data_IF_207416321924
#
_entry.id   IF_207416321924
#
_cell.length_a   1.000
_cell.length_b   1.000
_cell.length_c   1.000
_cell.angle_alpha   90.00
_cell.angle_beta   90.00
_cell.angle_gamma   90.00
#
_symmetry.space_group_name_H-M   'P 1'
#
loop_
_entity.id
_entity.type
_entity.pdbx_description
1 polymer ?
#
# COMPACT_ATOMS: atom_id res chain seq x y z
N UNK A 1 -11.53 -20.78 13.86
CA UNK A 1 -11.92 -20.53 12.77
C UNK A 1 -13.15 -19.47 12.51
N UNK A 2 -12.97 -18.05 11.90
CA UNK A 2 -13.97 -16.75 11.84
C UNK A 2 -14.86 -17.62 11.07
N UNK A 3 -16.40 -17.59 11.25
CA UNK A 3 -17.06 -17.32 10.04
C UNK A 3 -17.06 -16.28 9.30
N UNK A 4 -16.45 -16.21 7.72
CA UNK A 4 -15.79 -15.92 6.86
C UNK A 4 -17.86 -15.32 6.71
N UNK A 5 -18.17 -14.28 5.89
CA UNK A 5 -19.83 -13.39 5.80
C UNK A 5 -20.52 -14.49 4.68
N UNK A 6 -21.53 -15.49 4.82
CA UNK A 6 -21.51 -16.06 3.65
C UNK A 6 -22.35 -15.64 2.95
N UNK A 7 -22.70 -14.36 2.96
CA UNK A 7 -23.56 -13.78 2.19
C UNK A 7 -22.78 -13.58 0.50
N UNK A 8 -23.48 -13.94 -0.53
CA UNK A 8 -23.17 -13.74 -2.06
C UNK A 8 -22.83 -12.32 -2.47
N UNK A 9 -21.82 -12.04 -2.69
CA UNK A 9 -21.62 -10.61 -3.11
C UNK A 9 -21.72 -10.29 -4.78
N UNK A 10 -23.04 -9.43 -4.58
CA UNK A 10 -23.13 -9.26 -6.80
C UNK A 10 -22.42 -7.75 -6.57
N UNK A 11 -21.47 -7.85 -7.85
CA UNK A 11 -20.55 -7.27 -8.46
C UNK A 11 -21.21 -6.10 -9.44
N UNK A 12 -21.72 -5.01 -9.80
CA UNK A 12 -22.36 -4.77 -10.72
C UNK A 12 -21.23 -3.63 -11.62
N UNK A 13 -20.78 -3.67 -12.74
CA UNK A 13 -19.69 -2.81 -13.27
C UNK A 13 -19.91 -2.18 -14.74
N UNK A 14 -19.24 -1.41 -14.94
CA UNK A 14 -19.23 -0.60 -16.75
C UNK A 14 -17.97 -0.77 -17.79
N UNK A 15 -17.14 -2.02 -16.88
CA UNK A 15 -16.03 -2.99 -17.75
C UNK A 15 -16.54 -3.36 -18.73
N UNK A 16 -16.30 -3.24 -20.26
CA UNK A 16 -16.29 -3.68 -21.13
C UNK A 16 -16.51 -5.15 -21.58
N UNK A 17 -17.37 -6.11 -21.75
CA UNK A 17 -17.75 -7.49 -21.76
C UNK A 17 -16.36 -8.14 -22.41
N UNK A 18 -15.39 -8.88 -21.76
CA UNK A 18 -14.45 -9.43 -21.84
C UNK A 18 -14.52 -11.05 -21.34
N UNK A 19 -14.24 -12.20 -21.73
CA UNK A 19 -14.20 -13.77 -21.22
C UNK A 19 -13.39 -13.67 -19.85
N UNK A 20 -12.34 -12.60 -19.70
CA UNK A 20 -11.88 -12.82 -18.44
C UNK A 20 -12.46 -11.68 -17.05
N UNK A 21 -13.11 -11.02 -17.97
CA UNK A 21 -14.30 -9.90 -17.02
C UNK A 21 -14.64 -10.13 -15.72
N UNK A 22 -14.78 -11.40 -15.37
CA UNK A 22 -15.56 -11.94 -13.84
C UNK A 22 -14.58 -11.81 -12.70
N UNK A 23 -13.39 -12.78 -13.07
CA UNK A 23 -12.38 -12.44 -12.30
C UNK A 23 -11.44 -11.49 -12.10
N UNK A 24 -11.48 -10.69 -12.95
CA UNK A 24 -10.81 -9.31 -12.94
C UNK A 24 -11.58 -8.18 -11.92
N UNK A 25 -12.96 -8.48 -12.39
CA UNK A 25 -13.39 -7.60 -11.49
C UNK A 25 -13.66 -8.12 -9.91
N UNK A 26 -13.52 -9.62 -9.73
CA UNK A 26 -13.14 -9.96 -7.88
C UNK A 26 -11.96 -9.76 -7.82
N UNK A 27 -10.77 -9.18 -8.76
CA UNK A 27 -9.66 -9.02 -8.02
C UNK A 27 -9.67 -7.62 -7.97
N UNK A 28 -10.02 -6.69 -9.18
CA UNK A 28 -10.49 -5.03 -8.64
C UNK A 28 -11.22 -4.87 -7.20
N UNK A 29 -12.26 -5.88 -7.15
CA UNK A 29 -13.57 -5.26 -5.71
C UNK A 29 -12.36 -6.00 -4.54
N UNK A 30 -11.45 -6.81 -4.60
CA UNK A 30 -10.96 -7.61 -3.45
C UNK A 30 -9.87 -6.62 -3.25
N UNK A 31 -9.23 -5.32 -3.73
CA UNK A 31 -8.79 -3.88 -3.63
C UNK A 31 -9.41 -3.07 -2.79
N UNK A 32 -10.41 -3.20 -2.64
CA UNK A 32 -11.62 -2.54 -1.58
C UNK A 32 -10.60 -2.28 -0.43
N UNK A 33 -10.83 -3.25 0.32
CA UNK A 33 -10.00 -3.71 1.62
C UNK A 33 -8.77 -2.82 1.92
N UNK A 34 -7.63 -2.15 1.05
CA UNK A 34 -6.74 -1.32 0.56
C UNK A 34 -7.02 0.22 1.08
N UNK A 35 -7.86 0.02 0.87
CA UNK A 35 -9.17 1.65 1.05
C UNK A 35 -8.96 1.97 3.17
N UNK A 36 -9.37 0.64 3.26
CA UNK A 36 -9.95 0.57 5.02
C UNK A 36 -8.88 0.63 5.37
N UNK A 37 -7.78 -0.06 5.17
CA UNK A 37 -6.64 -0.20 5.63
C UNK A 37 -5.55 1.18 5.62
N UNK A 38 -5.99 1.48 4.25
CA UNK A 38 -5.19 2.49 4.52
C UNK A 38 -5.76 3.75 5.40
N UNK A 39 -6.97 3.92 6.01
CA UNK A 39 -7.47 4.91 6.61
C UNK A 39 -7.33 4.12 8.32
N UNK A 40 -7.00 2.95 8.52
CA UNK A 40 -6.71 2.47 9.54
C UNK A 40 -5.07 3.49 10.15
N UNK A 41 -4.32 2.89 8.73
CA UNK A 41 -2.79 3.24 9.01
C UNK A 41 -2.67 4.71 9.47
N UNK A 42 -3.40 5.94 8.77
CA UNK A 42 -3.70 7.44 9.16
C UNK A 42 -3.67 7.47 10.87
N UNK A 43 -5.04 6.63 11.21
CA UNK A 43 -5.54 6.79 12.53
C UNK A 43 -4.65 6.25 13.12
N UNK A 44 -3.83 4.95 13.33
CA UNK A 44 -2.81 4.27 14.33
C UNK A 44 -1.95 5.09 14.51
N UNK A 45 -1.75 5.75 16.06
CA UNK A 45 -0.72 6.17 15.87
C UNK A 45 0.65 5.38 16.86
N UNK A 46 0.45 4.21 17.00
CA UNK A 46 1.89 3.18 17.06
C UNK A 46 2.40 2.83 15.53
N UNK A 47 1.19 2.66 15.06
CA UNK A 47 1.71 1.71 13.11
C UNK A 47 1.74 3.04 12.32
N UNK A 48 1.18 3.81 12.30
CA UNK A 48 0.80 4.75 11.19
C UNK A 48 1.52 5.96 11.39
N UNK A 49 0.42 6.92 11.29
CA UNK A 49 0.38 8.53 11.37
C UNK A 49 0.06 9.45 12.20
N UNK A 50 -0.85 8.24 13.19
CA UNK A 50 -1.37 9.05 14.80
C UNK A 50 -2.18 10.33 14.41
N UNK A 51 -2.91 10.51 13.35
CA UNK A 51 -3.98 11.78 13.60
C UNK A 51 -4.42 11.65 14.22
N UNK A 52 -4.97 10.54 14.72
CA UNK A 52 -6.11 10.43 16.19
C UNK A 52 -5.55 11.54 17.06
N UNK A 53 -4.21 11.94 17.50
CA UNK A 53 -3.75 12.69 18.38
C UNK A 53 -3.72 14.38 18.17
N UNK A 54 -4.37 14.55 16.78
CA UNK A 54 -3.98 15.74 16.91
C UNK A 54 -5.10 16.67 17.27
N UNK A 55 -6.52 15.94 17.88
CA UNK A 55 -7.78 16.18 18.07
C UNK A 55 -8.16 17.64 17.98
N UNK A 56 -7.79 18.61 16.58
CA UNK A 56 -8.13 19.54 16.00
C UNK A 56 -9.93 19.61 15.61
N UNK A 57 -10.70 20.39 15.66
CA UNK A 57 -11.80 20.44 15.57
C UNK A 57 -11.58 21.05 14.17
N UNK A 58 -11.03 22.00 14.21
CA UNK A 58 -10.49 23.10 12.93
C UNK A 58 -10.85 22.29 11.41
N UNK A 59 -11.96 22.65 11.08
CA UNK A 59 -11.98 21.69 9.06
C UNK A 59 -10.63 22.10 8.17
N UNK A 60 -10.72 23.15 8.33
CA UNK A 60 -8.91 23.67 7.74
C UNK A 60 -8.34 22.93 7.90
N UNK A 61 -7.82 23.12 9.91
CA UNK A 61 -7.29 21.95 10.13
C UNK A 61 -6.70 20.93 9.31
N UNK A 62 -7.91 19.89 9.85
CA UNK A 62 -8.18 18.94 9.11
C UNK A 62 -7.54 18.48 7.87
N UNK A 63 -8.12 19.60 6.47
CA UNK A 63 -7.73 19.04 5.57
C UNK A 63 -6.63 19.77 5.38
N UNK A 64 -5.68 20.41 5.58
CA UNK A 64 -4.35 20.42 5.78
C UNK A 64 -3.42 18.79 6.43
N UNK A 65 -3.46 18.78 7.59
CA UNK A 65 -3.29 17.62 8.03
C UNK A 65 -3.66 16.50 7.30
N UNK A 66 -4.53 16.24 6.46
CA UNK A 66 -4.68 14.75 6.05
C UNK A 66 -3.94 15.32 4.49
N UNK A 67 -3.92 16.59 3.99
CA UNK A 67 -3.00 16.79 2.65
C UNK A 67 -1.52 15.76 2.86
N UNK A 68 -1.10 16.70 3.89
CA UNK A 68 0.18 16.14 4.32
C UNK A 68 0.33 14.49 4.54
N UNK A 69 -0.99 14.06 5.51
CA UNK A 69 -0.46 12.89 5.52
C UNK A 69 -1.07 12.12 4.28
N UNK A 70 -1.47 12.22 3.47
CA UNK A 70 -1.08 12.11 2.19
C UNK A 70 0.38 11.48 0.83
N UNK A 71 0.56 13.28 0.91
CA UNK A 71 1.76 13.56 0.85
C UNK A 71 3.21 11.87 1.67
N UNK A 72 3.00 11.95 2.82
CA UNK A 72 3.74 11.17 3.60
C UNK A 72 3.71 9.91 2.89
N UNK A 73 2.21 9.41 2.97
CA UNK A 73 1.89 7.85 2.76
C UNK A 73 2.18 7.82 1.23
N UNK A 74 2.47 8.39 0.28
CA UNK A 74 2.99 8.60 -1.06
C UNK A 74 4.46 8.31 -0.76
N UNK A 75 4.96 9.02 -0.42
CA UNK A 75 6.88 8.84 0.35
C UNK A 75 7.19 7.81 1.05
N UNK A 76 6.14 7.24 1.66
CA UNK A 76 5.93 5.82 2.57
C UNK A 76 6.01 4.62 1.62
N UNK A 77 4.84 4.93 0.66
CA UNK A 77 4.86 3.93 -0.72
C UNK A 77 5.97 3.88 -1.74
N UNK A 78 6.41 4.74 -1.81
CA UNK A 78 7.85 4.67 -2.96
C UNK A 78 9.16 4.40 -2.02
N UNK A 79 9.28 4.35 -1.01
CA UNK A 79 10.80 3.86 -0.13
C UNK A 79 10.29 2.31 -0.19
N UNK A 80 8.83 1.96 0.51
CA UNK A 80 8.25 0.65 0.45
C UNK A 80 8.99 -0.03 -0.59
N UNK A 81 8.26 0.53 -2.11
CA UNK A 81 8.84 -0.22 -3.47
C UNK A 81 10.08 -0.38 -3.36
N UNK A 82 10.51 0.51 -3.35
CA UNK A 82 12.38 0.53 -3.23
C UNK A 82 13.27 -0.23 -2.52
N UNK A 83 12.59 -0.54 -1.43
CA UNK A 83 13.15 -1.43 -0.18
C UNK A 83 12.86 -3.08 -0.71
N UNK A 84 11.79 -3.10 -1.80
CA UNK A 84 11.06 -4.35 -2.30
C UNK A 84 11.83 -4.69 -3.16
N UNK A 85 11.91 -3.96 -4.60
CA UNK A 85 12.89 -4.03 -5.71
C UNK A 85 14.32 -4.48 -4.98
N UNK A 86 14.75 -3.75 -4.28
CA UNK A 86 16.55 -4.07 -4.05
C UNK A 86 16.30 -5.39 -2.98
N UNK A 87 15.01 -6.09 -2.64
CA UNK A 87 15.26 -7.63 -2.04
C UNK A 87 15.71 -6.92 -0.89
N UNK A 88 15.61 -6.11 -0.25
CA UNK A 88 15.87 -5.71 1.56
C UNK A 88 14.99 -6.23 1.96
N UNK A 89 13.97 -6.21 1.72
CA UNK A 89 12.54 -6.91 2.55
C UNK A 89 12.74 -7.57 3.30
N UNK A 90 13.90 -8.80 3.35
CA UNK A 90 13.68 -9.89 4.48
C UNK A 90 14.73 -9.63 5.34
N UNK A 91 15.05 -7.98 5.56
CA UNK A 91 16.08 -7.52 7.01
C UNK A 91 15.13 -7.17 7.34
N UNK A 92 14.23 -6.54 7.13
CA UNK A 92 12.80 -6.30 8.35
C UNK A 92 11.80 -7.64 8.53
N UNK A 93 11.92 -8.45 7.70
CA UNK A 93 11.04 -9.61 8.50
C UNK A 93 12.28 -10.67 9.50
N UNK A 94 11.09 -10.96 10.77
CA UNK A 94 11.62 -11.96 11.85
C UNK A 94 11.35 -13.41 10.93
N UNK A 95 10.53 -13.18 10.31
CA UNK A 95 9.81 -14.76 9.63
C UNK A 95 11.18 -15.28 8.32
N UNK A 96 11.12 -16.40 8.32
CA UNK A 96 11.80 -17.17 7.33
C UNK A 96 10.59 -17.75 6.21
N UNK A 97 9.95 -16.84 5.95
CA UNK A 97 9.12 -17.24 5.00
C UNK A 97 9.46 -16.50 3.80
N UNK A 98 9.78 -16.75 2.34
CA UNK A 98 10.66 -16.30 1.63
C UNK A 98 9.65 -16.21 0.06
N UNK A 99 8.36 -17.29 0.26
CA UNK A 99 7.85 -17.13 -0.88
C UNK A 99 6.42 -16.46 -1.15
N UNK A 100 6.34 -15.67 -0.57
CA UNK A 100 4.98 -14.09 -0.29
C UNK A 100 5.79 -12.92 0.36
N UNK A 101 5.24 -12.04 0.28
CA UNK A 101 5.31 -10.77 0.81
C UNK A 101 4.66 -11.07 2.24
N UNK A 102 5.41 -10.41 3.37
CA UNK A 102 4.84 -10.82 4.60
C UNK A 102 4.59 -9.19 5.04
N UNK A 103 5.43 -8.79 4.57
CA UNK A 103 4.96 -7.16 5.52
C UNK A 103 4.30 -6.06 4.32
N UNK A 104 3.51 -5.10 4.31
CA UNK A 104 2.73 -4.51 3.35
C UNK A 104 4.25 -3.86 3.03
N UNK A 105 4.17 -3.07 1.92
CA UNK A 105 4.58 -1.61 1.02
C UNK A 105 4.70 -1.19 2.49
N UNK A 106 3.59 -0.54 2.71
CA UNK A 106 4.08 0.50 3.94
C UNK A 106 4.21 0.32 4.78
N UNK A 107 3.98 -1.05 5.56
CA UNK A 107 5.08 -0.82 6.66
C UNK A 107 6.28 -1.22 6.51
N UNK A 108 6.89 -1.67 5.04
CA UNK A 108 8.15 -2.10 4.56
C UNK A 108 8.97 -0.36 4.33
N UNK A 109 8.65 0.43 3.87
CA UNK A 109 9.09 1.70 3.45
C UNK A 109 8.86 2.65 4.91
N UNK A 110 7.97 2.33 6.13
CA UNK A 110 7.83 2.91 7.15
C UNK A 110 9.12 2.25 8.48
N UNK A 111 9.59 1.15 8.33
CA UNK A 111 10.45 0.29 8.57
C UNK A 111 11.86 0.82 8.39
N UNK A 112 12.01 1.13 6.94
CA UNK A 112 13.29 1.47 6.22
C UNK A 112 13.98 2.97 6.75
N UNK A 113 12.55 4.04 6.95
CA UNK A 113 12.68 5.46 7.48
C UNK A 113 12.83 5.56 8.64
N UNK A 114 12.52 4.38 9.33
CA UNK A 114 12.83 4.52 11.08
C UNK A 114 14.57 3.90 11.10
N UNK A 115 14.99 2.59 10.40
CA UNK A 115 16.15 1.86 10.51
C UNK A 115 16.67 1.98 9.21
N UNK A 116 17.48 3.09 8.62
CA UNK A 116 17.63 2.93 7.07
C UNK A 116 19.22 2.18 7.52
N UNK A 117 19.04 0.65 6.34
CA UNK A 117 20.05 -0.07 6.52
C UNK A 117 21.18 0.29 5.20
N UNK A 118 21.89 1.44 5.52
CA UNK A 118 23.12 1.21 4.33
C UNK A 118 22.89 1.13 2.73
N UNK A 119 21.37 1.76 2.48
CA UNK A 119 21.26 1.82 1.15
C UNK A 119 21.09 2.90 0.56
N UNK A 120 21.33 3.05 -0.66
CA UNK A 120 21.32 4.30 -1.29
C UNK A 120 19.84 4.91 -1.08
N UNK A 121 19.79 6.39 -0.59
CA UNK A 121 18.30 6.94 -0.70
C UNK A 121 17.93 6.84 -1.53
N UNK A 122 16.33 6.58 -1.58
CA UNK A 122 15.19 6.47 -2.46
C UNK A 122 15.53 7.90 -3.96
N UNK A 123 15.58 8.41 -3.40
CA UNK A 123 15.49 9.77 -3.94
C UNK A 123 16.33 10.13 -5.14
N UNK A 124 17.59 9.19 -4.92
CA UNK A 124 18.91 9.92 -5.55
C UNK A 124 18.68 8.70 -6.78
N UNK A 125 17.66 7.94 -7.32
CA UNK A 125 17.19 7.47 -8.10
C UNK A 125 16.05 7.56 -8.68
N UNK A 126 15.59 8.70 -8.59
CA UNK A 126 14.07 8.92 -9.07
C UNK A 126 13.76 8.37 -10.46
N UNK A 127 14.67 7.98 -11.59
CA UNK A 127 14.45 7.15 -12.32
C UNK A 127 14.35 6.03 -12.24
N UNK A 128 15.14 5.59 -11.47
CA UNK A 128 14.48 4.13 -11.31
C UNK A 128 12.93 3.71 -10.61
N UNK A 129 12.70 4.78 -10.02
CA UNK A 129 11.10 5.05 -9.18
C UNK A 129 9.54 4.98 -10.64
N UNK A 130 10.06 6.13 -11.36
CA UNK A 130 9.07 5.93 -12.24
C UNK A 130 9.32 5.04 -13.25
N UNK A 131 10.42 3.99 -13.31
CA UNK A 131 10.15 2.68 -13.77
C UNK A 131 9.54 1.36 -13.05
N UNK A 132 9.88 1.25 -11.30
CA UNK A 132 9.10 0.58 -10.51
C UNK A 132 7.76 0.74 -10.38
N UNK A 133 7.83 1.82 -10.22
CA UNK A 133 5.83 2.12 -10.43
C UNK A 133 5.12 1.94 -11.53
N UNK A 134 5.91 2.41 -12.95
CA UNK A 134 5.33 1.69 -13.66
C UNK A 134 5.23 -0.10 -14.24
N UNK A 135 6.03 -0.49 -13.61
CA UNK A 135 6.20 -1.99 -13.40
C UNK A 135 5.39 -2.91 -12.76
N UNK A 136 4.90 -1.51 -11.36
CA UNK A 136 4.17 -2.10 -10.43
C UNK A 136 2.60 -2.04 -10.80
N UNK A 137 2.00 -0.88 -11.82
CA UNK A 137 1.23 -0.71 -12.44
C UNK A 137 0.95 -1.74 -13.31
N UNK A 138 2.21 -2.08 -14.45
CA UNK A 138 1.74 -3.18 -15.19
C UNK A 138 1.71 -4.36 -15.18
N UNK A 139 2.10 -5.06 -13.74
CA UNK A 139 2.59 -5.99 -13.02
C UNK A 139 0.70 -5.99 -12.18
N UNK A 140 0.26 -4.74 -11.78
CA UNK A 140 -1.06 -5.02 -11.57
C UNK A 140 -2.03 -5.18 -12.66
N UNK A 141 -1.93 -4.75 -13.72
CA UNK A 141 -2.27 -4.66 -15.27
C UNK A 141 -1.89 -6.17 -16.02
N UNK A 142 -1.00 -7.32 -15.47
CA UNK A 142 -0.46 -8.24 -16.53
C UNK A 142 -1.51 -9.13 -15.39
N UNK A 143 -1.26 -9.41 -14.67
CA UNK A 143 -2.13 -10.56 -13.83
C UNK A 143 -3.60 -9.97 -13.92
N UNK A 144 -3.88 -9.12 -15.35
CA UNK A 144 -5.04 -9.12 -16.14
C UNK A 144 -4.96 -9.58 -17.41
N UNK A 145 -3.92 -10.52 -18.04
CA UNK A 145 -4.14 -11.33 -18.81
C UNK A 145 -4.29 -12.59 -18.60
#
# INVERSE_FOLDING_TARGET
MARRQKEPWVLVSNLPERSTLADKLVAIYRQRMQIEEGFRDIKSPLFGLGFSMHQSRQGKRIEILLLIAMLANVVVMVVGLHVRDSGQQHCYQSNSIRHRHVLSVWRLGLEWLRYPRGGAAPWASCKTFQASLREEVNEQALCDE
#
